data_IF_384306278359
#
_entry.id   IF_384306278359
#
_cell.length_a   1.000
_cell.length_b   1.000
_cell.length_c   1.000
_cell.angle_alpha   90.00
_cell.angle_beta   90.00
_cell.angle_gamma   90.00
#
_symmetry.space_group_name_H-M   'P 1'
#
loop_
_entity.id
_entity.type
_entity.pdbx_description
1 polymer ?
#
# COMPACT_ATOMS: atom_id res chain seq x y z
N UNK A 1 -8.12 22.89 4.56
CA UNK A 1 -7.63 24.01 4.56
C UNK A 1 -6.18 24.62 3.97
N UNK A 2 -5.99 25.38 3.31
CA UNK A 2 -4.95 26.02 2.03
C UNK A 2 -3.84 25.93 2.96
N UNK A 3 -3.79 26.67 4.63
CA UNK A 3 -2.61 26.73 5.47
C UNK A 3 -2.01 25.22 6.00
N UNK A 4 -2.59 24.41 6.07
CA UNK A 4 -2.49 22.96 6.43
C UNK A 4 -1.84 22.42 5.32
N UNK A 5 -2.14 22.43 3.98
CA UNK A 5 -2.06 21.90 3.13
C UNK A 5 -0.52 22.67 2.64
N UNK A 6 -0.35 24.37 2.73
CA UNK A 6 1.09 24.49 2.18
C UNK A 6 1.78 24.02 3.14
N UNK A 7 2.06 23.77 4.93
CA UNK A 7 2.76 23.59 5.67
C UNK A 7 3.00 21.94 5.32
N UNK A 8 2.26 21.07 5.46
CA UNK A 8 2.65 19.06 4.81
C UNK A 8 3.39 19.74 3.46
N UNK A 9 3.36 20.51 2.67
CA UNK A 9 3.77 20.41 1.21
C UNK A 9 5.64 20.75 1.48
N UNK A 10 5.63 21.85 2.15
CA UNK A 10 7.13 22.36 3.04
C UNK A 10 7.59 21.23 3.60
N UNK A 11 6.67 20.78 4.72
CA UNK A 11 7.45 19.74 5.18
C UNK A 11 8.08 18.31 4.03
N UNK A 12 6.86 17.93 3.17
CA UNK A 12 7.09 17.08 2.34
C UNK A 12 8.80 17.76 1.61
N UNK A 13 8.45 18.79 0.97
CA UNK A 13 9.84 18.92 -0.07
C UNK A 13 10.96 19.08 0.61
N UNK A 14 11.18 19.55 2.21
CA UNK A 14 11.95 19.70 2.89
C UNK A 14 12.91 18.69 3.66
N UNK A 15 12.31 17.66 3.91
CA UNK A 15 12.32 16.44 4.79
C UNK A 15 11.86 14.92 4.01
N UNK A 16 12.77 14.66 3.55
CA UNK A 16 12.77 13.18 3.38
C UNK A 16 11.94 12.07 4.15
N UNK A 17 12.25 12.11 5.48
CA UNK A 17 11.85 11.40 6.71
C UNK A 17 10.25 11.95 7.02
N UNK A 18 10.02 13.23 6.50
CA UNK A 18 8.83 14.25 6.65
C UNK A 18 7.59 13.48 4.96
N UNK A 19 8.45 13.25 4.06
CA UNK A 19 7.85 12.67 2.87
C UNK A 19 6.84 11.71 3.48
N UNK A 20 7.04 10.76 3.99
CA UNK A 20 6.18 9.60 4.53
C UNK A 20 5.26 9.52 5.50
N UNK A 21 5.29 10.97 6.38
CA UNK A 21 5.40 10.81 7.22
C UNK A 21 3.60 10.69 7.84
N UNK A 22 2.84 11.46 6.70
CA UNK A 22 1.54 11.63 6.63
C UNK A 22 0.90 10.30 5.87
N UNK A 23 1.28 9.60 5.56
CA UNK A 23 1.24 8.12 5.01
C UNK A 23 0.94 7.12 6.23
N UNK A 24 2.25 7.43 7.02
CA UNK A 24 2.23 6.56 8.13
C UNK A 24 1.40 6.69 9.33
N UNK A 25 0.93 7.98 9.05
CA UNK A 25 -0.24 8.13 10.43
C UNK A 25 -1.40 7.92 9.56
N UNK A 26 -1.65 8.14 8.26
CA UNK A 26 -2.92 7.37 7.61
C UNK A 26 -3.08 6.08 8.09
N UNK A 27 -2.03 5.13 8.08
CA UNK A 27 -1.96 3.77 8.36
C UNK A 27 -2.31 3.17 9.45
N UNK A 28 -1.61 4.33 10.74
CA UNK A 28 -1.91 3.86 11.87
C UNK A 28 -3.69 4.16 12.00
N UNK A 29 -4.03 5.28 11.63
CA UNK A 29 -5.37 5.50 11.71
C UNK A 29 -6.23 4.46 11.51
N UNK A 30 -6.07 4.04 9.83
CA UNK A 30 -6.98 3.02 9.41
C UNK A 30 -6.98 1.76 10.69
N UNK A 31 -5.48 1.44 11.04
CA UNK A 31 -5.31 0.41 11.61
C UNK A 31 -6.09 0.78 13.36
N UNK A 32 -6.23 1.76 13.48
CA UNK A 32 -7.21 1.95 14.80
C UNK A 32 -8.45 1.66 14.45
N UNK A 33 -9.44 2.11 13.52
CA UNK A 33 -10.53 2.39 13.34
C UNK A 33 -11.24 0.99 12.77
N UNK A 34 -10.43 0.30 11.75
CA UNK A 34 -10.46 -1.05 11.67
C UNK A 34 -10.43 -2.68 13.05
N UNK A 35 -9.64 -2.03 14.03
CA UNK A 35 -9.91 -2.54 14.92
C UNK A 35 -10.44 -2.86 16.13
N UNK A 36 -11.41 -1.15 15.92
CA UNK A 36 -12.39 -0.82 16.66
C UNK A 36 -13.88 -1.11 16.43
N UNK A 37 -13.73 -1.94 15.43
CA UNK A 37 -15.02 -2.43 14.48
C UNK A 37 -14.44 -3.35 14.29
N UNK A 38 -13.78 -4.40 14.56
CA UNK A 38 -13.26 -5.85 14.53
C UNK A 38 -13.33 -6.15 12.88
N UNK A 39 -12.59 -5.30 12.59
CA UNK A 39 -12.32 -5.37 10.88
C UNK A 39 -10.78 -5.72 10.60
N UNK A 40 -10.88 -6.83 10.03
CA UNK A 40 -9.17 -7.30 9.77
C UNK A 40 -8.28 -6.47 8.42
N UNK A 41 -7.56 -5.93 8.98
CA UNK A 41 -7.28 -4.98 7.47
C UNK A 41 -5.72 -5.70 6.93
N UNK A 42 -5.79 -6.09 6.11
CA UNK A 42 -4.47 -6.31 5.31
C UNK A 42 -4.14 -4.98 3.91
N UNK A 43 -3.09 -4.78 4.26
CA UNK A 43 -2.50 -3.76 2.78
C UNK A 43 -1.55 -4.86 1.55
N UNK A 44 -1.86 -4.39 0.62
CA UNK A 44 -1.67 -5.20 -0.44
C UNK A 44 -0.88 -4.13 -1.18
N UNK A 45 0.63 -4.04 -1.85
CA UNK A 45 1.39 -3.42 -2.32
C UNK A 45 1.07 -4.15 -4.31
N UNK A 46 0.21 -3.08 -4.99
CA UNK A 46 0.34 -3.88 -6.29
C UNK A 46 0.88 -2.70 -7.26
N UNK A 47 2.44 -2.61 -6.83
CA UNK A 47 2.91 -1.36 -7.74
C UNK A 47 3.62 -2.46 -8.02
N UNK A 48 4.72 -1.70 -9.49
CA UNK A 48 5.72 -2.22 -9.62
C UNK A 48 6.95 -2.37 -9.06
N UNK A 49 7.10 -1.72 -8.23
CA UNK A 49 8.05 -1.57 -6.81
C UNK A 49 7.65 -2.35 -5.79
N UNK A 50 8.62 -3.22 -6.19
CA UNK A 50 8.50 -4.48 -4.86
C UNK A 50 8.93 -3.74 -3.21
N UNK A 51 9.47 -2.75 -2.98
CA UNK A 51 10.28 -1.94 -2.04
C UNK A 51 8.84 -0.53 -2.05
N UNK A 52 8.03 -0.62 -2.19
CA UNK A 52 7.25 0.72 -2.24
C UNK A 52 6.74 0.47 -0.96
N UNK A 53 6.75 -0.70 0.19
CA UNK A 53 6.28 -0.16 1.33
C UNK A 53 7.27 -0.14 2.81
N UNK A 54 8.73 0.10 2.15
CA UNK A 54 9.77 0.14 3.03
C UNK A 54 9.72 1.23 3.82
N UNK A 55 9.32 2.83 3.38
CA UNK A 55 8.86 3.62 4.47
C UNK A 55 7.89 3.43 5.23
N UNK A 56 7.31 2.22 5.30
CA UNK A 56 6.32 2.04 6.04
C UNK A 56 6.14 0.91 6.74
N UNK A 57 7.19 0.02 6.88
CA UNK A 57 7.27 -1.48 7.15
C UNK A 57 7.67 -0.81 9.07
N UNK A 58 8.31 0.15 9.79
CA UNK A 58 8.31 0.33 10.87
C UNK A 58 6.22 0.09 11.63
N UNK A 59 6.19 1.24 10.74
CA UNK A 59 4.09 1.25 11.14
C UNK A 59 3.73 0.10 11.07
N UNK A 60 3.86 -1.09 9.98
CA UNK A 60 3.21 -2.04 9.90
C UNK A 60 3.70 -2.89 11.46
N UNK A 61 5.15 -3.01 11.45
CA UNK A 61 5.44 -3.76 12.56
C UNK A 61 4.58 -3.08 14.15
N UNK A 62 4.67 -1.92 14.54
CA UNK A 62 4.46 -0.98 15.61
C UNK A 62 2.60 -1.60 15.98
N UNK A 63 2.22 -1.41 14.59
CA UNK A 63 0.33 -1.44 14.81
C UNK A 63 -0.17 -3.15 14.41
N UNK A 64 0.94 -4.06 13.92
CA UNK A 64 0.71 -5.02 13.68
C UNK A 64 -0.06 -5.47 12.38
N UNK A 65 0.26 -4.28 11.56
CA UNK A 65 -0.80 -4.18 10.34
C UNK A 65 -0.56 -4.99 9.51
N UNK A 66 -1.00 -6.78 8.88
CA UNK A 66 -0.68 -7.62 8.14
C UNK A 66 -0.77 -7.09 6.86
N UNK A 67 0.49 -6.97 5.47
CA UNK A 67 0.53 -6.77 4.10
C UNK A 67 1.42 -7.56 3.85
N UNK A 68 1.16 -7.49 2.06
CA UNK A 68 2.32 -8.43 1.26
C UNK A 68 2.27 -7.59 0.36
N UNK A 69 3.12 -8.19 -0.71
CA UNK A 69 3.48 -7.74 -2.40
C UNK A 69 3.05 -8.83 -3.18
N UNK A 70 2.44 -8.25 -4.04
CA UNK A 70 1.63 -8.41 -4.92
C UNK A 70 1.98 -7.45 -6.18
N UNK A 71 3.45 -7.24 -6.73
CA UNK A 71 3.75 -6.59 -7.70
C UNK A 71 4.05 -6.94 -8.72
N UNK A 72 3.49 -6.34 -10.09
CA UNK A 72 4.26 -6.60 -11.51
C UNK A 72 4.79 -5.93 -12.47
N UNK A 73 5.74 -6.19 -13.29
CA UNK A 73 6.61 -5.50 -13.79
C UNK A 73 5.24 -4.85 -15.09
N UNK A 74 5.19 -3.82 -15.11
CA UNK A 74 4.68 -3.42 -16.53
C UNK A 74 5.16 -3.02 -17.64
N UNK A 75 4.48 -3.96 -18.56
CA UNK A 75 4.86 -4.59 -20.04
C UNK A 75 3.75 -3.68 -20.99
N UNK A 76 3.91 -3.94 -22.13
CA UNK A 76 3.14 -3.80 -23.04
C UNK A 76 2.32 -5.04 -22.95
N UNK A 77 2.50 -6.03 -22.62
CA UNK A 77 1.21 -6.93 -22.41
C UNK A 77 0.40 -7.02 -21.05
N UNK A 78 0.80 -6.29 -20.42
CA UNK A 78 -0.06 -6.43 -19.12
C UNK A 78 -0.71 -4.68 -19.25
N UNK A 79 -0.35 -3.55 -19.96
CA UNK A 79 -0.79 -2.45 -19.52
C UNK A 79 -1.46 -1.89 -20.81
N UNK A 80 -2.32 -1.29 -20.44
CA UNK A 80 -3.29 -0.27 -22.01
C UNK A 80 -2.59 0.14 -22.57
N UNK A 81 -2.66 0.26 -24.06
CA UNK A 81 -1.90 0.69 -25.23
C UNK A 81 -2.36 1.97 -25.08
N UNK A 82 -1.01 3.06 -24.79
CA UNK A 82 -0.88 4.33 -25.12
C UNK A 82 -1.14 5.21 -23.60
N UNK A 83 -1.53 4.27 -22.60
CA UNK A 83 -2.35 4.62 -21.17
C UNK A 83 -0.87 4.55 -20.54
N UNK A 84 -0.46 2.93 -20.28
CA UNK A 84 0.30 2.51 -19.22
C UNK A 84 -0.31 1.98 -18.09
N UNK A 85 -1.15 2.12 -18.05
CA UNK A 85 -2.11 1.50 -16.89
C UNK A 85 -2.66 -0.10 -16.74
N UNK A 86 -2.96 -0.73 -16.17
CA UNK A 86 -2.87 -2.06 -15.69
C UNK A 86 -4.59 -2.40 -16.85
N UNK A 87 -3.65 -3.57 -17.31
CA UNK A 87 -5.09 -4.36 -18.30
C UNK A 87 -5.64 -5.19 -17.41
N UNK A 88 -6.72 -5.71 -18.33
CA UNK A 88 -7.35 -7.05 -17.79
C UNK A 88 -6.06 -8.44 -17.72
N UNK A 89 -5.61 -8.69 -18.06
CA UNK A 89 -4.66 -9.79 -18.02
C UNK A 89 -3.59 -9.23 -16.62
N UNK A 90 -3.22 -8.38 -16.28
CA UNK A 90 -2.53 -7.89 -15.14
C UNK A 90 -3.19 -7.85 -14.19
N UNK A 91 -4.49 -7.78 -13.60
CA UNK A 91 -5.37 -7.43 -12.85
C UNK A 91 -6.01 -8.79 -12.69
N UNK A 92 -5.73 -9.72 -13.19
CA UNK A 92 -5.47 -11.78 -13.31
C UNK A 92 -4.35 -11.92 -12.42
N UNK A 93 -3.66 -11.01 -12.94
CA UNK A 93 -1.86 -11.58 -11.87
C UNK A 93 -2.41 -11.16 -10.64
N UNK A 94 -2.46 -9.61 -10.16
CA UNK A 94 -2.67 -9.41 -8.99
C UNK A 94 -3.57 -10.23 -8.13
N UNK A 95 -5.13 -10.97 -8.87
CA UNK A 95 -5.89 -11.71 -8.44
C UNK A 95 -5.43 -12.90 -7.54
N UNK A 96 -4.90 -13.60 -8.77
CA UNK A 96 -4.03 -14.97 -8.37
C UNK A 96 -3.18 -14.69 -7.36
N UNK A 97 -2.14 -13.49 -7.39
CA UNK A 97 -1.05 -13.07 -5.46
C UNK A 97 -2.52 -12.72 -4.35
N UNK A 98 -2.89 -12.20 -4.70
CA UNK A 98 -4.20 -11.82 -3.65
C UNK A 98 -4.87 -12.89 -3.22
N UNK A 99 -5.02 -13.89 -3.56
CA UNK A 99 -6.23 -14.75 -3.44
C UNK A 99 -5.13 -15.88 -2.29
N UNK A 100 -3.46 -15.93 -3.04
CA UNK A 100 -2.64 -17.30 -2.54
C UNK A 100 -2.78 -16.25 -1.08
N UNK A 101 -2.09 -15.48 -1.53
CA UNK A 101 -1.51 -14.59 -0.44
C UNK A 101 -2.42 -14.56 1.14
N UNK A 102 -3.88 -14.35 0.77
CA UNK A 102 -4.78 -14.57 1.66
C UNK A 102 -5.03 -15.99 2.35
N UNK A 103 -5.03 -17.01 1.76
CA UNK A 103 -5.12 -18.22 1.72
C UNK A 103 -4.25 -18.26 3.09
N UNK A 104 -2.72 -17.99 2.60
CA UNK A 104 -1.49 -18.44 3.57
C UNK A 104 -2.54 -18.00 4.89
N UNK A 105 -2.79 -16.20 4.67
CA UNK A 105 -2.52 -15.61 6.56
C UNK A 105 -3.85 -16.35 6.86
N UNK A 106 -5.12 -16.80 6.50
CA UNK A 106 -6.32 -17.38 6.95
C UNK A 106 -5.43 -18.99 7.72
N UNK A 107 -4.68 -19.71 6.94
CA UNK A 107 -4.55 -20.61 7.75
C UNK A 107 -3.29 -20.61 8.54
N UNK A 108 -2.92 -19.37 8.75
CA UNK A 108 -1.70 -18.84 10.05
C UNK A 108 -2.78 -18.59 11.14
N UNK A 109 -4.09 -18.09 10.95
CA UNK A 109 -4.75 -18.02 12.20
C UNK A 109 -5.51 -18.97 12.66
#
# INVERSE_FOLDING_TARGET
NKIAKRVMRYKLKNNEKGKYEVTNVIFSEIKRLTKQNNINLIIVNISSDENAFDPYLETFKKNNIDFFNCTEKRTKKLTIKGDGHPNDAMHSLFEKCIYKELKNLIKLR
#
